data_IF_427296801164
#
_entry.id   IF_427296801164
#
_cell.length_a   1.000
_cell.length_b   1.000
_cell.length_c   1.000
_cell.angle_alpha   90.00
_cell.angle_beta   90.00
_cell.angle_gamma   90.00
#
_symmetry.space_group_name_H-M   'P 1'
#
loop_
_entity.id
_entity.type
_entity.pdbx_description
1 polymer ?
#
# COMPACT_ATOMS: atom_id res chain seq x y z
N UNK A 1 12.86 11.88 -19.61
CA UNK A 1 12.48 11.51 -18.11
C UNK A 1 13.25 11.66 -17.77
N UNK A 2 13.18 12.53 -16.20
CA UNK A 2 13.78 13.11 -15.43
C UNK A 2 14.28 12.64 -14.52
N UNK A 3 15.77 12.01 -14.29
CA UNK A 3 16.13 11.36 -13.51
C UNK A 3 16.37 11.53 -11.85
N UNK A 4 16.25 12.85 -11.70
CA UNK A 4 16.45 13.56 -10.31
C UNK A 4 14.73 13.27 -9.48
N UNK A 5 13.92 13.73 -10.29
CA UNK A 5 13.27 13.89 -9.65
C UNK A 5 12.44 12.13 -9.38
N UNK A 6 12.46 11.09 -10.15
CA UNK A 6 13.26 9.88 -10.36
C UNK A 6 13.66 9.51 -8.21
N UNK A 7 14.92 9.93 -8.92
CA UNK A 7 15.69 9.67 -7.51
C UNK A 7 14.66 10.32 -6.32
N UNK A 8 14.32 11.32 -6.36
CA UNK A 8 13.60 12.21 -5.01
C UNK A 8 12.77 11.62 -4.63
N UNK A 9 11.70 10.37 -5.60
CA UNK A 9 10.63 10.02 -5.26
C UNK A 9 10.76 8.76 -4.66
N UNK A 10 11.59 8.14 -5.01
CA UNK A 10 12.13 6.97 -4.15
C UNK A 10 13.12 6.99 -3.08
N UNK A 11 13.90 8.49 -2.89
CA UNK A 11 14.31 8.51 -1.57
C UNK A 11 13.30 9.07 -0.35
N UNK A 12 12.22 9.47 -0.97
CA UNK A 12 11.08 9.80 0.17
C UNK A 12 10.28 8.69 0.16
N UNK A 13 9.94 7.81 -0.50
CA UNK A 13 9.25 6.10 -0.74
C UNK A 13 10.45 5.53 0.13
N UNK A 14 11.61 5.62 0.20
CA UNK A 14 12.71 4.64 0.93
C UNK A 14 12.10 5.19 2.82
N UNK A 15 12.26 6.31 2.50
CA UNK A 15 12.07 7.18 3.86
C UNK A 15 10.40 6.77 4.66
N UNK A 16 9.59 6.79 3.93
CA UNK A 16 8.35 6.71 4.17
C UNK A 16 8.17 4.74 4.71
N UNK A 17 8.89 3.73 3.80
CA UNK A 17 8.30 2.41 4.13
C UNK A 17 9.90 2.54 5.38
N UNK A 18 11.04 2.82 5.26
CA UNK A 18 11.76 2.72 6.86
C UNK A 18 10.84 3.46 7.98
N UNK A 19 10.29 4.35 8.07
CA UNK A 19 9.86 5.05 9.31
C UNK A 19 8.10 4.09 9.68
N UNK A 20 7.56 3.20 8.74
CA UNK A 20 6.28 2.39 8.74
C UNK A 20 7.18 1.72 9.40
N UNK A 21 8.31 0.53 9.07
CA UNK A 21 8.39 -0.87 9.51
C UNK A 21 9.43 -0.46 10.81
N UNK A 22 10.17 0.80 11.03
CA UNK A 22 10.92 0.69 12.23
C UNK A 22 10.22 1.38 13.01
N UNK A 23 8.82 2.03 13.15
CA UNK A 23 8.49 2.85 14.36
C UNK A 23 7.62 1.55 15.21
N UNK A 24 7.53 2.25 16.51
CA UNK A 24 6.73 1.34 17.55
C UNK A 24 4.91 1.60 17.29
N UNK A 25 4.19 1.36 18.10
CA UNK A 25 3.03 1.27 18.06
C UNK A 25 2.34 2.88 17.68
N UNK A 26 3.24 3.88 18.17
CA UNK A 26 3.56 5.13 18.14
C UNK A 26 4.14 6.24 17.91
N UNK A 27 4.49 6.66 16.66
CA UNK A 27 4.96 7.74 16.30
C UNK A 27 5.51 8.80 17.59
N UNK A 28 6.45 8.85 17.78
CA UNK A 28 7.39 10.13 18.22
C UNK A 28 7.21 11.51 17.43
N UNK A 29 7.16 12.84 17.94
CA UNK A 29 7.34 13.43 17.33
C UNK A 29 8.42 13.83 15.98
N UNK A 30 9.56 13.60 16.26
CA UNK A 30 10.56 13.86 15.14
C UNK A 30 10.01 12.44 14.24
N UNK A 31 9.75 11.15 14.67
CA UNK A 31 9.37 10.14 13.32
C UNK A 31 7.93 10.90 12.41
N UNK A 32 7.35 11.69 13.15
CA UNK A 32 6.08 12.33 12.84
C UNK A 32 6.36 13.45 11.53
N UNK A 33 7.23 14.17 12.05
CA UNK A 33 7.56 14.67 11.14
C UNK A 33 8.36 14.89 9.98
N UNK A 34 9.04 13.56 9.96
CA UNK A 34 9.52 13.05 8.92
C UNK A 34 8.78 11.98 8.34
N UNK A 35 7.83 11.55 9.08
CA UNK A 35 6.84 10.86 8.20
C UNK A 35 6.18 11.81 7.29
N UNK A 36 5.82 12.86 7.72
CA UNK A 36 4.95 13.74 6.85
C UNK A 36 5.74 14.39 5.55
N UNK A 37 6.91 14.31 5.93
CA UNK A 37 8.20 15.59 5.26
C UNK A 37 7.79 13.62 4.08
N UNK A 38 7.95 12.99 4.34
CA UNK A 38 8.18 12.00 3.02
C UNK A 38 6.96 11.66 2.24
N UNK A 39 5.53 11.38 2.99
CA UNK A 39 4.00 11.09 2.74
C UNK A 39 4.20 12.80 1.65
N UNK A 40 4.34 13.63 1.50
CA UNK A 40 4.32 14.82 1.04
C UNK A 40 5.28 15.36 -0.19
N UNK A 41 6.40 14.36 0.17
CA UNK A 41 7.30 14.71 -0.99
C UNK A 41 7.02 13.28 -1.72
N UNK A 42 6.55 12.58 -1.79
CA UNK A 42 5.69 11.50 -2.58
C UNK A 42 4.83 12.41 -3.28
N UNK A 43 3.95 12.79 -2.83
CA UNK A 43 2.50 13.36 -3.43
C UNK A 43 3.29 14.56 -4.52
N UNK A 44 4.37 15.17 -3.79
CA UNK A 44 4.72 16.47 -5.07
C UNK A 44 5.62 16.08 -5.87
N UNK A 45 6.75 15.06 -5.91
CA UNK A 45 7.19 14.56 -6.75
C UNK A 45 6.47 13.32 -8.02
N UNK A 46 5.35 12.89 -7.63
CA UNK A 46 4.17 12.24 -8.28
C UNK A 46 3.85 13.50 -9.58
N UNK A 47 3.14 14.21 -8.80
CA UNK A 47 3.00 15.57 -9.42
C UNK A 47 3.61 16.25 -10.21
N UNK A 48 5.24 16.24 -10.10
CA UNK A 48 5.66 16.95 -11.13
C UNK A 48 6.25 15.69 -12.27
N UNK A 49 6.48 14.19 -11.89
CA UNK A 49 6.59 13.49 -12.88
C UNK A 49 5.31 13.62 -13.81
N UNK A 50 4.17 13.41 -13.19
CA UNK A 50 2.85 13.49 -14.22
C UNK A 50 3.03 15.11 -14.74
N UNK A 51 3.18 15.69 -14.40
CA UNK A 51 3.51 16.90 -15.45
C UNK A 51 4.60 16.87 -16.57
N UNK A 52 5.57 16.66 -16.06
CA UNK A 52 6.32 16.17 -17.28
C UNK A 52 5.84 15.10 -18.67
N UNK A 53 5.56 13.89 -17.93
CA UNK A 53 5.20 13.11 -18.99
C UNK A 53 3.90 13.57 -20.17
N UNK A 54 3.34 14.25 -19.41
CA UNK A 54 2.25 14.94 -20.01
C UNK A 54 2.83 16.15 -20.72
N UNK A 55 3.49 16.67 -20.61
CA UNK A 55 4.86 17.47 -21.84
C UNK A 55 5.02 16.57 -22.62
N UNK A 56 5.70 15.53 -22.63
CA UNK A 56 6.33 14.08 -23.07
C UNK A 56 5.95 13.28 -23.72
N UNK A 57 4.06 13.70 -23.70
CA UNK A 57 3.28 12.94 -24.51
C UNK A 57 3.19 11.30 -24.07
N UNK A 58 3.54 10.87 -23.09
CA UNK A 58 3.80 10.00 -22.28
C UNK A 58 2.48 9.89 -21.50
N UNK A 59 2.26 8.48 -21.70
CA UNK A 59 0.56 7.82 -20.65
C UNK A 59 1.46 7.03 -19.56
N UNK A 60 2.30 7.73 -18.53
CA UNK A 60 2.90 7.26 -17.62
C UNK A 60 2.42 8.01 -16.32
N UNK A 61 2.79 7.85 -15.17
CA UNK A 61 2.52 8.38 -13.78
C UNK A 61 1.05 9.29 -13.39
N UNK A 62 0.11 8.05 -14.06
CA UNK A 62 -1.25 8.13 -13.70
C UNK A 62 -0.99 8.64 -11.90
N UNK A 63 -1.67 9.69 -11.10
CA UNK A 63 -2.24 9.59 -10.21
C UNK A 63 -3.87 9.56 -10.04
N UNK A 64 -3.87 8.10 -9.32
CA UNK A 64 -4.72 7.25 -8.62
C UNK A 64 -5.06 7.89 -7.37
N UNK A 65 -6.52 7.36 -6.79
CA UNK A 65 -6.98 7.91 -5.54
C UNK A 65 -6.08 7.02 -4.81
N UNK A 66 -5.70 6.67 -4.67
CA UNK A 66 -4.57 5.48 -3.68
C UNK A 66 -3.38 7.16 -3.41
N UNK A 67 -3.19 8.17 -4.58
CA UNK A 67 -1.92 8.62 -4.10
C UNK A 67 -2.62 9.96 -3.15
N UNK A 68 -3.73 9.86 -3.65
CA UNK A 68 -4.26 11.15 -3.35
C UNK A 68 -4.44 10.77 -1.40
N UNK A 69 -5.13 9.10 -0.82
CA UNK A 69 -4.74 8.76 0.51
C UNK A 69 -3.94 9.32 1.34
N UNK A 70 -2.68 8.95 0.41
CA UNK A 70 -1.45 9.12 1.27
C UNK A 70 -1.12 10.74 1.97
N UNK A 71 -1.62 11.26 1.42
CA UNK A 71 -1.89 12.46 1.68
C UNK A 71 -2.84 13.02 3.18
N UNK A 72 -3.41 11.91 3.50
CA UNK A 72 -4.40 12.23 5.09
C UNK A 72 -3.19 11.05 5.97
N UNK A 73 -2.29 10.21 5.66
CA UNK A 73 -1.44 9.39 6.43
C UNK A 73 -0.78 10.14 7.77
N UNK A 74 -0.41 11.45 7.52
CA UNK A 74 0.28 12.00 8.24
C UNK A 74 -0.84 12.03 9.37
N UNK A 75 -1.97 13.04 9.27
CA UNK A 75 -2.44 12.91 10.33
C UNK A 75 -3.61 11.86 10.74
N UNK A 76 -3.47 10.61 9.95
CA UNK A 76 -3.78 9.37 10.75
C UNK A 76 -2.76 8.63 11.55
N UNK A 77 -1.50 9.22 11.40
CA UNK A 77 -0.52 8.37 12.05
C UNK A 77 -0.26 9.35 12.84
N UNK A 78 -0.84 10.52 13.78
CA UNK A 78 -0.68 11.26 14.80
C UNK A 78 -1.63 10.35 15.60
N UNK A 79 -2.44 9.55 15.36
CA UNK A 79 -3.54 8.63 16.62
C UNK A 79 -2.87 7.61 16.52
N UNK A 80 -2.09 6.73 15.37
CA UNK A 80 -1.98 5.76 15.63
C UNK A 80 -0.54 5.01 14.22
N UNK A 81 0.50 4.39 14.76
CA UNK A 81 1.29 4.06 13.94
C UNK A 81 0.98 3.20 12.72
N UNK A 82 1.01 3.77 10.93
CA UNK A 82 0.12 3.42 9.93
C UNK A 82 0.84 1.16 10.00
N UNK A 83 2.00 0.92 10.85
CA UNK A 83 2.38 -0.48 10.91
C UNK A 83 0.89 -1.18 11.62
N UNK A 84 0.43 -0.61 12.25
CA UNK A 84 -0.94 -1.39 12.85
C UNK A 84 -1.83 -1.68 12.16
N UNK A 85 -2.23 -1.22 10.89
CA UNK A 85 -3.31 -0.59 10.63
C UNK A 85 -2.97 -1.49 8.87
N UNK A 86 -2.14 -1.51 8.62
CA UNK A 86 -1.33 -2.39 7.18
C UNK A 86 -2.41 -3.65 7.22
N UNK A 87 -2.63 -3.71 6.49
CA UNK A 87 -3.63 -5.20 5.45
C UNK A 87 -2.81 -6.23 4.30
N UNK A 88 -1.48 -6.42 4.40
CA UNK A 88 -0.72 -6.35 3.88
C UNK A 88 -0.69 -8.19 3.63
N UNK A 89 -1.09 -8.82 5.09
CA UNK A 89 -1.22 -10.22 5.38
C UNK A 89 -2.28 -10.34 4.97
N UNK A 90 -3.56 -9.58 4.67
CA UNK A 90 -4.68 -9.66 4.34
C UNK A 90 -4.69 -9.60 2.73
N UNK A 91 -4.31 -8.47 2.04
CA UNK A 91 -3.75 -8.69 0.29
C UNK A 91 -3.54 -9.57 0.16
N UNK A 92 -2.41 -9.95 0.43
CA UNK A 92 -1.66 -11.40 0.06
C UNK A 92 -2.50 -12.49 0.08
N UNK A 93 -3.42 -12.84 1.18
CA UNK A 93 -3.89 -13.79 0.93
C UNK A 93 -5.14 -13.84 -0.21
N UNK A 94 -6.23 -12.52 -0.40
CA UNK A 94 -7.10 -12.47 -1.27
C UNK A 94 -6.31 -12.29 -2.40
N UNK A 95 -5.21 -11.94 -2.51
CA UNK A 95 -4.38 -12.26 -3.83
C UNK A 95 -4.31 -13.57 -4.26
N UNK A 96 -4.09 -14.62 -3.13
CA UNK A 96 -4.30 -15.71 -3.42
C UNK A 96 -5.32 -16.76 -3.59
N UNK A 97 -6.20 -16.08 -2.87
CA UNK A 97 -7.61 -16.57 -3.54
C UNK A 97 -7.66 -16.28 -4.73
N UNK A 98 -7.83 -14.69 -5.03
CA UNK A 98 -8.13 -14.76 -6.46
C UNK A 98 -7.31 -15.33 -7.90
N UNK A 99 -6.20 -15.67 -7.82
CA UNK A 99 -5.44 -16.94 -8.51
C UNK A 99 -6.01 -17.76 -8.22
N UNK A 100 -6.71 -18.56 -7.03
CA UNK A 100 -7.25 -19.94 -7.19
C UNK A 100 -8.55 -19.73 -8.06
N UNK A 101 -9.10 -18.68 -7.54
CA UNK A 101 -10.69 -18.48 -8.47
C UNK A 101 -10.72 -18.24 -10.08
N UNK A 102 -9.00 -17.70 -10.56
CA UNK A 102 -9.19 -17.20 -11.43
C UNK A 102 -8.47 -19.00 -12.57
N UNK A 103 -8.00 -19.43 -11.63
CA UNK A 103 -7.21 -20.80 -12.21
C UNK A 103 -8.27 -21.87 -12.37
N UNK A 104 -9.54 -21.90 -11.18
CA UNK A 104 -10.76 -22.70 -11.13
C UNK A 104 -11.73 -22.43 -12.37
N UNK A 105 -11.45 -21.01 -12.74
CA UNK A 105 -12.89 -20.48 -13.50
C UNK A 105 -13.78 -21.47 -14.64
N UNK A 106 -12.76 -22.50 -15.26
CA UNK A 106 -13.21 -23.31 -16.41
C UNK A 106 -13.33 -25.13 -15.91
N UNK A 107 -13.25 -24.60 -14.21
CA UNK A 107 -12.51 -26.48 -14.05
C UNK A 107 -13.87 -26.79 -13.14
N UNK A 108 -14.09 -28.82 -13.39
CA UNK A 108 -15.32 -29.24 -12.47
C UNK A 108 -14.74 -29.20 -10.86
N UNK A 109 -14.27 -28.50 -10.23
CA UNK A 109 -14.04 -28.32 -8.99
C UNK A 109 -14.14 -27.15 -8.37
N UNK A 110 -14.39 -26.37 -9.61
CA UNK A 110 -14.69 -24.76 -9.03
C UNK A 110 -15.47 -24.37 -7.77
N UNK A 111 -16.84 -24.80 -6.86
CA UNK A 111 -17.11 -25.22 -5.82
C UNK A 111 -16.50 -25.52 -5.04
N UNK A 112 -15.75 -26.79 -5.08
CA UNK A 112 -14.77 -27.48 -4.06
C UNK A 112 -13.86 -26.53 -4.00
N UNK A 113 -13.19 -25.55 -4.59
CA UNK A 113 -12.25 -24.45 -4.13
C UNK A 113 -12.65 -23.70 -3.61
N UNK A 114 -14.11 -23.22 -4.02
CA UNK A 114 -14.03 -21.49 -3.76
C UNK A 114 -14.79 -21.88 -2.07
N UNK A 115 -15.18 -23.11 -1.62
CA UNK A 115 -15.49 -23.44 -0.78
C UNK A 115 -14.21 -23.52 -0.04
N UNK A 116 -13.43 -24.50 -0.44
CA UNK A 116 -12.27 -24.55 0.88
C UNK A 116 -11.40 -23.14 0.66
N UNK A 117 -11.11 -22.20 -0.43
CA UNK A 117 -10.78 -20.93 -0.20
C UNK A 117 -11.32 -19.57 0.86
N UNK A 118 -13.09 -20.15 1.34
CA UNK A 118 -13.62 -19.22 2.13
C UNK A 118 -13.19 -20.33 3.55
N UNK A 119 -13.31 -21.30 3.32
CA UNK A 119 -12.71 -22.14 4.81
C UNK A 119 -11.67 -21.75 5.66
N UNK A 120 -10.66 -21.72 4.39
CA UNK A 120 -9.33 -21.28 4.92
C UNK A 120 -9.11 -19.73 5.18
N UNK A 121 -10.29 -19.23 5.37
CA UNK A 121 -10.28 -17.35 5.08
C UNK A 121 -10.74 -17.52 6.64
N UNK A 122 -11.86 -17.85 7.05
CA UNK A 122 -12.60 -18.57 8.48
C UNK A 122 -11.60 -18.87 9.22
N UNK A 123 -10.81 -20.13 8.69
CA UNK A 123 -9.70 -20.42 10.07
C UNK A 123 -8.72 -19.39 10.19
N UNK A 124 -8.70 -18.51 9.23
CA UNK A 124 -7.08 -17.62 9.21
C UNK A 124 -7.42 -16.72 10.45
N UNK A 125 -9.26 -15.80 10.14
CA UNK A 125 -10.00 -14.90 10.93
C UNK A 125 -9.99 -15.94 12.39
N UNK A 126 -10.46 -16.37 12.67
CA UNK A 126 -10.42 -17.07 14.16
C UNK A 126 -8.83 -16.71 14.75
N UNK A 127 -8.01 -17.48 14.18
CA UNK A 127 -6.69 -17.35 14.66
C UNK A 127 -6.20 -15.75 14.98
N UNK A 128 -6.29 -14.96 14.10
CA UNK A 128 -6.08 -13.37 14.16
C UNK A 128 -6.84 -12.58 14.99
N UNK A 129 -8.03 -13.44 15.33
CA UNK A 129 -9.16 -12.57 16.00
C UNK A 129 -9.01 -13.64 17.51
N UNK A 130 -8.14 -14.21 17.81
CA UNK A 130 -7.95 -14.74 18.99
C UNK A 130 -9.25 -15.50 19.46
N UNK A 131 -9.95 -15.87 18.77
CA UNK A 131 -11.64 -16.00 19.04
C UNK A 131 -11.83 -17.75 19.42
#
# INVERSE_FOLDING_TARGET
MNHVLMHMLIGHTAEFNRLTYSSGNFFTADELAAFTVATEGIGKFMQLLRQQAKTDKMLIWHIVPKTHYMQHFPAEARLISPRLVQCYIEGSFIGKIAQLWSSSKNGPYREVIQYYSLLKYLVWLTIELDL
#
